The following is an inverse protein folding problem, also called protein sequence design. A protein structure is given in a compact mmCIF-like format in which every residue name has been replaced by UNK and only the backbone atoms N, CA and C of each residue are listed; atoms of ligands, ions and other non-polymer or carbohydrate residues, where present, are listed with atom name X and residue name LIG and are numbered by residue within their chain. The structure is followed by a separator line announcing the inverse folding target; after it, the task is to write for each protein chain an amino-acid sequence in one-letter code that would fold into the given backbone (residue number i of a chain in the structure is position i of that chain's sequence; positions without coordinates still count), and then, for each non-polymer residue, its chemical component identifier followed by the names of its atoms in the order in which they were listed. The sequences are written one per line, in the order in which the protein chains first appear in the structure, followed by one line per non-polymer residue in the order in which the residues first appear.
data_IF_049011999691
#
_entry.id   IF_049011999691
#
_cell.length_a   1.000
_cell.length_b   1.000
_cell.length_c   1.000
_cell.angle_alpha   90.00
_cell.angle_beta   90.00
_cell.angle_gamma   90.00
#
_symmetry.space_group_name_H-M   'P 1'
#
loop_
_entity.id
_entity.type
_entity.pdbx_description
1 polymer ?
#
# COMPACT_ATOMS: atom_id res chain seq x y z
N UNK A 1 -29.89 -4.20 -3.08
CA UNK A 1 -28.70 -4.59 -3.27
C UNK A 1 -27.62 -3.78 -3.55
N UNK A 2 -26.31 -3.65 -2.96
CA UNK A 2 -25.40 -3.02 -3.67
C UNK A 2 -25.33 -3.35 -4.92
N UNK A 3 -24.73 -2.91 -6.18
CA UNK A 3 -23.93 -3.30 -7.17
C UNK A 3 -22.43 -3.80 -6.42
N UNK A 4 -21.86 -5.34 -6.85
CA UNK A 4 -20.66 -5.84 -6.64
C UNK A 4 -19.54 -5.09 -7.35
N UNK A 5 -20.17 -4.11 -8.18
CA UNK A 5 -18.80 -3.36 -8.74
C UNK A 5 -18.82 -2.12 -8.12
N UNK A 6 -19.90 -1.33 -7.87
CA UNK A 6 -20.27 -0.29 -6.80
C UNK A 6 -19.38 -0.61 -5.35
N UNK A 7 -19.38 -1.58 -5.11
CA UNK A 7 -18.50 -2.27 -3.61
C UNK A 7 -17.28 -2.19 -3.66
N UNK A 8 -16.70 -2.96 -4.86
CA UNK A 8 -15.01 -3.37 -5.13
C UNK A 8 -14.91 -1.49 -5.24
N UNK A 9 -15.62 -0.23 -6.16
CA UNK A 9 -15.24 0.96 -6.37
C UNK A 9 -15.29 1.56 -4.72
N UNK A 10 -16.16 1.43 -3.95
CA UNK A 10 -15.71 1.98 -2.21
C UNK A 10 -14.74 0.93 -1.65
N UNK A 11 -14.24 0.29 -1.94
CA UNK A 11 -13.67 -0.61 -1.23
C UNK A 11 -11.83 -0.10 -1.75
N UNK A 12 -11.99 0.38 -2.78
CA UNK A 12 -10.82 0.51 -3.07
C UNK A 12 -10.79 2.16 -3.20
N UNK A 13 -11.85 3.20 -3.06
CA UNK A 13 -11.65 4.18 -2.55
C UNK A 13 -11.20 4.52 -1.18
N UNK A 14 -11.93 3.02 0.01
CA UNK A 14 -11.59 3.59 1.06
C UNK A 14 -9.62 3.25 1.62
N UNK A 15 -9.17 2.58 0.85
CA UNK A 15 -8.18 1.78 0.45
C UNK A 15 -7.01 2.50 0.24
N UNK A 16 -7.56 3.61 -0.26
CA UNK A 16 -6.97 4.64 -1.35
C UNK A 16 -7.43 6.08 -0.20
N UNK A 17 -8.02 5.93 0.51
CA UNK A 17 -8.68 7.55 1.70
C UNK A 17 -7.00 7.70 2.48
N UNK A 18 -6.89 8.89 2.41
CA UNK A 18 -5.75 9.55 3.27
C UNK A 18 -5.72 8.70 4.22
N UNK A 19 -7.46 8.47 5.51
CA UNK A 19 -6.78 8.02 6.74
C UNK A 19 -6.00 6.55 6.11
N UNK A 20 -6.61 5.51 5.37
CA UNK A 20 -6.00 4.27 5.60
C UNK A 20 -4.40 4.56 4.75
N UNK A 21 -4.18 5.08 4.01
CA UNK A 21 -2.84 5.43 3.49
C UNK A 21 -1.68 6.12 4.69
N UNK A 22 -2.42 6.67 5.19
CA UNK A 22 -1.14 7.40 6.42
C UNK A 22 -1.22 7.07 7.26
N UNK A 23 -2.31 5.70 7.57
CA UNK A 23 -1.99 4.72 8.97
C UNK A 23 -0.66 3.92 8.71
N UNK A 24 -1.14 3.68 6.78
CA UNK A 24 -0.17 2.22 6.43
C UNK A 24 1.14 3.22 6.57
N UNK A 25 1.34 4.26 6.22
CA UNK A 25 3.17 5.01 6.20
C UNK A 25 3.18 5.36 7.33
N UNK A 26 2.22 5.70 8.30
CA UNK A 26 2.86 5.56 9.47
C UNK A 26 3.58 4.47 9.97
N UNK A 27 2.90 3.25 9.85
CA UNK A 27 3.49 2.28 10.85
C UNK A 27 4.43 1.78 9.96
N UNK A 28 4.51 1.45 8.48
CA UNK A 28 5.87 1.23 7.81
C UNK A 28 6.76 2.53 8.33
N UNK A 29 6.68 3.74 8.31
CA UNK A 29 7.92 4.41 8.73
C UNK A 29 7.97 3.99 10.13
N UNK A 30 7.74 3.89 10.90
CA UNK A 30 8.17 3.20 12.58
C UNK A 30 8.55 1.62 12.32
N UNK A 31 8.67 0.64 11.03
CA UNK A 31 8.95 -0.90 11.51
C UNK A 31 9.73 -1.11 10.38
N UNK A 32 9.53 -0.21 9.23
CA UNK A 32 10.65 -0.40 8.06
C UNK A 32 12.16 -0.97 8.12
N UNK A 33 12.36 0.16 8.84
CA UNK A 33 13.98 0.05 9.29
C UNK A 33 14.35 -1.00 10.44
N UNK A 34 13.27 -1.76 11.07
CA UNK A 34 13.38 -2.82 11.84
C UNK A 34 13.74 -3.82 11.06
N UNK A 35 12.93 -4.45 9.38
CA UNK A 35 12.68 -5.39 8.80
C UNK A 35 14.56 -5.62 8.22
N UNK A 36 14.49 -6.82 7.98
CA UNK A 36 15.78 -7.68 7.73
C UNK A 36 15.03 -7.83 6.14
N UNK A 37 15.88 -7.39 5.03
CA UNK A 37 15.31 -7.81 3.60
C UNK A 37 15.92 -8.92 3.60
N UNK A 38 15.62 -10.28 3.67
CA UNK A 38 17.09 -11.36 3.68
C UNK A 38 16.16 -12.16 2.73
N UNK A 39 16.86 -12.89 1.19
CA UNK A 39 16.45 -13.72 0.45
C UNK A 39 15.02 -15.09 1.02
N UNK A 40 13.96 -14.87 0.53
CA UNK A 40 13.01 -15.88 0.97
C UNK A 40 13.49 -17.23 1.48
N UNK A 41 14.18 -17.89 0.27
CA UNK A 41 15.17 -19.25 0.90
C UNK A 41 15.92 -19.45 1.95
N UNK A 42 16.30 -18.04 2.78
CA UNK A 42 17.19 -17.77 3.75
C UNK A 42 16.36 -17.77 5.17
N UNK A 43 17.06 -18.73 6.17
CA UNK A 43 15.65 -18.09 7.59
C UNK A 43 15.48 -17.31 7.97
N UNK A 44 14.21 -16.20 7.90
CA UNK A 44 13.66 -15.35 7.70
C UNK A 44 14.08 -14.68 9.70
N UNK A 45 14.12 -13.31 10.14
CA UNK A 45 14.27 -13.69 11.24
C UNK A 45 12.59 -13.53 11.91
N UNK A 46 12.66 -13.84 12.69
CA UNK A 46 10.99 -14.32 13.51
C UNK A 46 10.76 -12.48 13.84
N UNK A 47 11.71 -11.47 14.25
CA UNK A 47 10.90 -9.99 14.19
C UNK A 47 10.23 -9.75 13.20
N UNK A 48 10.78 -10.10 11.83
CA UNK A 48 9.73 -9.66 10.49
C UNK A 48 8.26 -10.29 10.61
N UNK A 49 8.12 -11.06 11.08
CA UNK A 49 7.01 -12.21 11.49
C UNK A 49 5.79 -11.68 12.49
N UNK A 50 6.54 -10.74 13.68
CA UNK A 50 6.18 -10.39 14.50
C UNK A 50 5.31 -9.19 13.82
N UNK A 51 6.19 -8.34 12.99
CA UNK A 51 5.68 -7.14 12.19
C UNK A 51 4.72 -7.40 11.59
N UNK A 52 4.98 -8.52 10.41
CA UNK A 52 4.23 -9.40 9.61
C UNK A 52 2.38 -9.22 10.11
N UNK A 53 2.38 -10.19 11.39
CA UNK A 53 1.42 -10.06 12.44
C UNK A 53 0.71 -8.68 12.59
N UNK A 54 1.33 -7.91 13.01
CA UNK A 54 0.62 -6.28 13.11
C UNK A 54 0.35 -5.78 12.64
N UNK A 55 0.93 -5.67 11.31
CA UNK A 55 0.48 -4.91 9.94
C UNK A 55 -1.24 -6.07 9.29
N UNK A 56 -1.06 -7.06 9.69
CA UNK A 56 -1.90 -8.16 9.13
C UNK A 56 -2.77 -7.04 10.18
N UNK A 57 -3.16 -7.44 11.71
CA UNK A 57 -3.64 -6.81 12.15
C UNK A 57 -4.62 -5.29 11.98
N UNK A 58 -3.78 -4.45 11.65
CA UNK A 58 -3.43 -3.29 10.93
C UNK A 58 -4.69 -3.07 9.87
N UNK A 59 -4.60 -3.77 9.53
CA UNK A 59 -5.41 -3.67 7.85
C UNK A 59 -6.86 -5.04 8.27
N UNK A 60 -6.98 -5.32 8.95
CA UNK A 60 -8.36 -6.45 9.74
C UNK A 60 -8.86 -5.39 10.22
N UNK A 61 -8.71 -4.11 10.93
CA UNK A 61 -9.14 -3.76 12.18
C UNK A 61 -9.70 -2.77 10.90
N UNK A 62 -9.05 -2.11 10.14
CA UNK A 62 -9.70 -0.88 9.00
C UNK A 62 -10.39 -1.85 8.04
N UNK A 63 -10.49 -2.75 7.54
CA UNK A 63 -11.37 -3.59 7.06
C UNK A 63 -12.95 -4.27 7.65
N UNK A 64 -12.56 -3.95 9.02
CA UNK A 64 -14.02 -4.15 9.65
C UNK A 64 -14.72 -3.24 9.88
N UNK A 65 -14.18 -1.82 10.10
CA UNK A 65 -14.41 -0.62 10.42
C UNK A 65 -14.98 -0.39 9.34
N UNK A 66 -14.60 -0.48 8.16
CA UNK A 66 -15.44 0.11 6.72
C UNK A 66 -16.53 -0.98 6.89
N UNK A 67 -16.45 -1.98 6.81
CA UNK A 67 -17.67 -3.30 6.87
C UNK A 67 -18.45 -2.97 7.95
N UNK A 68 -18.54 -2.78 8.90
CA UNK A 68 -19.53 -2.34 9.85
C UNK A 68 -20.40 -0.48 9.13
N UNK A 69 -19.18 0.35 9.16
CA UNK A 69 -19.52 1.81 8.63
C UNK A 69 -20.74 1.69 7.51
N UNK A 70 -20.36 0.67 6.08
CA UNK A 70 -21.18 0.67 4.89
C UNK A 70 -22.31 -0.79 5.49
N UNK A 71 -22.23 -1.01 6.35
CA UNK A 71 -23.44 -1.82 7.16
C UNK A 71 -23.36 -3.05 6.08
N UNK A 72 -22.20 -4.01 5.59
CA UNK A 72 -22.10 -5.03 5.21
C UNK A 72 -21.54 -6.40 6.20
N UNK A 73 -21.98 -7.40 5.24
CA UNK A 73 -21.20 -8.32 6.03
C UNK A 73 -19.87 -8.76 5.37
N UNK A 74 -18.95 -8.99 6.40
CA UNK A 74 -17.76 -10.15 5.44
C UNK A 74 -17.91 -11.05 4.13
N UNK A 75 -19.24 -11.92 4.27
CA UNK A 75 -19.40 -12.27 3.12
C UNK A 75 -19.84 -11.60 1.26
N UNK A 76 -20.38 -10.28 1.99
CA UNK A 76 -20.26 -9.16 0.67
C UNK A 76 -19.28 -8.93 0.30
N UNK A 77 -18.19 -8.56 0.78
CA UNK A 77 -16.80 -8.33 0.46
C UNK A 77 -16.20 -9.47 0.00
N UNK A 78 -15.81 -10.59 0.51
CA UNK A 78 -15.57 -12.26 -0.50
C UNK A 78 -16.62 -12.46 -1.28
N UNK A 79 -17.93 -12.54 -1.52
CA UNK A 79 -18.26 -12.66 -3.02
C UNK A 79 -17.34 -11.17 -4.25
N UNK A 80 -17.93 -9.77 -3.72
CA UNK A 80 -17.42 -9.19 -4.62
C UNK A 80 -15.93 -9.20 -4.77
N UNK A 81 -15.14 -9.58 -3.58
CA UNK A 81 -13.54 -9.63 -4.46
C UNK A 81 -13.78 -11.09 -5.40
N UNK A 82 -14.31 -11.92 -4.68
CA UNK A 82 -14.46 -13.35 -5.85
C UNK A 82 -15.12 -13.04 -6.97
N UNK A 83 -15.70 -11.89 -7.21
CA UNK A 83 -16.89 -11.80 -8.69
C UNK A 83 -15.83 -10.91 -9.63
N UNK A 84 -14.90 -9.82 -9.17
CA UNK A 84 -13.35 -8.93 -9.71
C UNK A 84 -12.36 -10.41 -10.27
N UNK A 85 -11.96 -10.90 -9.34
CA UNK A 85 -11.31 -11.84 -9.74
C UNK A 85 -11.81 -12.66 -11.62
N UNK A 86 -13.17 -13.40 -10.87
CA UNK A 86 -13.18 -13.59 -12.37
C UNK A 86 -13.89 -13.54 -13.64
N UNK A 87 -13.79 -11.84 -12.98
CA UNK A 87 -14.20 -10.82 -14.74
C UNK A 87 -13.30 -10.46 -15.47
N UNK A 88 -13.11 -10.45 -16.67
CA UNK A 88 -12.21 -10.52 -17.94
C UNK A 88 -11.25 -9.31 -17.84
N UNK A 89 -11.73 -8.46 -17.27
CA UNK A 89 -11.48 -7.07 -16.83
C UNK A 89 -10.57 -7.76 -15.49
N UNK A 90 -9.30 -7.29 -15.78
CA UNK A 90 -8.18 -7.44 -15.14
C UNK A 90 -7.83 -5.69 -14.25
N UNK A 91 -8.68 -5.42 -13.54
CA UNK A 91 -8.76 -3.87 -12.86
C UNK A 91 -7.56 -4.40 -12.02
N UNK A 92 -6.71 -4.07 -11.79
CA UNK A 92 -5.52 -4.17 -10.47
C UNK A 92 -6.17 -2.73 -9.62
N UNK A 93 -6.22 -3.29 -8.29
CA UNK A 93 -6.99 -2.91 -6.83
C UNK A 93 -6.38 -2.49 -5.66
N UNK A 94 -5.82 -1.40 -5.90
CA UNK A 94 -4.84 -1.21 -4.41
C UNK A 94 -5.12 -2.33 -3.15
N UNK A 95 -6.41 -2.09 -3.12
CA UNK A 95 -7.15 -2.23 -2.07
C UNK A 95 -6.33 -4.11 -1.66
N UNK A 96 -6.80 -4.50 -3.05
CA UNK A 96 -6.43 -6.20 -3.73
C UNK A 96 -4.76 -6.30 -2.98
N UNK A 97 -4.03 -5.49 -3.07
CA UNK A 97 -2.27 -5.67 -2.59
C UNK A 97 -2.58 -5.39 -1.33
N UNK A 98 -3.28 -4.51 -0.61
CA UNK A 98 -2.94 -4.52 1.00
C UNK A 98 -3.87 -5.56 1.24
N UNK A 99 -4.45 -6.08 0.72
CA UNK A 99 -5.35 -7.17 1.61
C UNK A 99 -4.57 -8.51 1.48
N UNK A 100 -4.08 -8.78 0.10
CA UNK A 100 -2.83 -10.18 -0.22
C UNK A 100 -1.75 -9.87 0.84
N UNK A 101 -1.25 -8.52 0.83
CA UNK A 101 0.13 -8.61 1.47
C UNK A 101 -0.63 -8.43 3.22
N UNK A 102 -1.76 -8.28 3.68
CA UNK A 102 -2.39 -8.84 4.81
C UNK A 102 -2.20 -10.38 5.40
N UNK A 103 -2.16 -11.11 4.11
CA UNK A 103 -2.48 -12.60 4.24
C UNK A 103 -1.25 -13.22 3.76
N UNK A 104 -0.64 -12.53 3.06
CA UNK A 104 0.91 -13.44 2.10
C UNK A 104 2.24 -12.76 2.66
N UNK A 105 3.05 -13.23 3.45
CA UNK A 105 4.28 -12.67 3.79
C UNK A 105 5.52 -11.93 3.00
N UNK A 106 5.05 -13.05 1.95
CA UNK A 106 5.95 -12.75 0.62
C UNK A 106 5.81 -11.18 -0.24
N UNK A 107 4.56 -11.12 -0.09
CA UNK A 107 3.72 -9.85 -0.64
C UNK A 107 3.55 -8.20 0.53
N UNK A 108 3.87 -9.15 1.68
CA UNK A 108 3.95 -7.42 2.53
C UNK A 108 5.59 -7.23 2.74
N UNK A 109 6.63 -8.43 2.71
CA UNK A 109 7.88 -8.27 2.52
C UNK A 109 8.24 -7.11 1.58
N UNK A 110 7.82 -7.58 0.04
CA UNK A 110 7.71 -6.67 -1.28
C UNK A 110 7.08 -5.27 -0.75
N UNK A 111 5.89 -5.11 -0.37
CA UNK A 111 5.11 -3.82 -0.18
C UNK A 111 6.08 -2.49 0.78
N UNK A 112 7.19 -3.16 2.21
CA UNK A 112 7.43 -3.10 2.62
C UNK A 112 8.90 -2.53 2.26
N UNK A 113 9.55 -3.20 1.42
CA UNK A 113 10.60 -2.87 0.85
C UNK A 113 10.67 -1.40 -0.29
N UNK A 114 9.47 -1.77 -1.11
CA UNK A 114 9.35 -0.39 -1.74
C UNK A 114 8.95 1.15 -0.92
N UNK A 115 8.31 0.93 0.15
CA UNK A 115 8.01 1.56 1.16
C UNK A 115 9.43 2.25 1.95
N UNK A 116 10.52 1.21 1.87
CA UNK A 116 11.96 1.36 2.51
C UNK A 116 12.52 2.04 1.48
N UNK A 117 13.05 1.90 0.45
CA UNK A 117 13.38 1.90 -0.92
C UNK A 117 12.65 3.88 -0.98
N UNK A 118 11.23 3.84 -0.62
CA UNK A 118 10.67 5.28 -1.09
C UNK A 118 11.26 6.47 -0.24
N UNK A 119 11.32 5.76 1.46
CA UNK A 119 11.70 6.60 2.26
C UNK A 119 13.38 6.54 2.32
N UNK A 120 14.27 6.10 1.53
CA UNK A 120 15.52 6.14 1.67
C UNK A 120 16.17 7.02 0.61
N UNK A 121 15.45 7.31 -0.73
CA UNK A 121 15.72 8.18 -1.76
C UNK A 121 14.98 9.50 -1.79
N UNK A 122 13.88 9.34 -0.74
CA UNK A 122 13.15 10.49 -0.71
C UNK A 122 13.83 12.35 -0.90
N UNK A 123 15.03 12.53 -0.47
CA UNK A 123 15.94 13.48 0.02
C UNK A 123 16.76 13.82 -1.29
N UNK A 124 17.12 12.62 -1.88
CA UNK A 124 18.08 13.13 -3.39
C UNK A 124 17.18 13.28 -4.66
N UNK A 125 15.93 12.87 -4.90
CA UNK A 125 15.26 13.43 -5.68
C UNK A 125 14.42 14.86 -5.99
N UNK A 126 14.67 15.37 -4.60
CA UNK A 126 14.52 16.87 -3.93
C UNK A 126 15.56 17.89 -4.66
N UNK A 127 16.59 17.45 -4.48
CA UNK A 127 17.94 17.90 -4.96
C UNK A 127 17.88 17.99 -6.23
N UNK A 128 17.41 16.83 -6.78
CA UNK A 128 17.32 16.41 -8.57
C UNK A 128 16.75 17.45 -8.99
N UNK A 129 15.23 17.75 -8.90
CA UNK A 129 14.31 18.67 -9.07
C UNK A 129 15.03 20.22 -8.93
N UNK A 130 15.72 20.70 -8.13
CA UNK A 130 15.59 21.72 -7.70
C UNK A 130 17.09 22.18 -8.45
N UNK A 131 18.43 20.90 -8.95
CA UNK A 131 19.31 21.67 -9.66
C UNK A 131 18.63 21.94 -11.20
N UNK A 132 17.44 20.72 -11.67
CA UNK A 132 17.48 20.38 -13.05
C UNK A 132 16.59 22.11 -13.41
N UNK A 133 15.71 23.08 -12.40
CA UNK A 133 15.13 24.34 -12.52
C UNK A 133 15.69 24.87 -12.56
N UNK A 134 16.85 25.04 -11.22
CA UNK A 134 17.82 26.05 -11.57
C UNK A 134 18.81 26.03 -12.54
N UNK A 135 19.08 25.13 -13.88
CA UNK A 135 19.63 25.08 -14.97
C UNK A 135 18.67 25.74 -15.92
N UNK A 136 17.40 25.44 -16.20
CA UNK A 136 16.53 26.14 -16.67
C UNK A 136 16.43 27.51 -16.84
N UNK A 137 16.75 28.26 -15.59
CA UNK A 137 16.34 29.41 -15.54
C UNK A 137 17.49 30.07 -15.68
N UNK A 138 18.77 29.97 -15.71
CA UNK A 138 20.01 29.97 -16.72
C UNK A 138 20.55 30.38 -17.86
N UNK A 139 19.85 29.56 -18.35
CA UNK A 139 19.67 29.20 -19.87
C UNK A 139 18.61 30.45 -20.45
N UNK A 140 17.93 30.96 -19.69
CA UNK A 140 16.53 31.78 -20.12
C UNK A 140 16.83 33.05 -20.10
N UNK A 141 17.84 33.39 -19.28
CA UNK A 141 18.56 35.12 -19.28
C UNK A 141 19.51 34.89 -20.10
N UNK A 142 20.43 34.35 -20.36
CA UNK A 142 21.47 34.26 -21.34
C UNK A 142 21.39 35.13 -22.77
N UNK A 143 20.31 34.60 -23.54
CA UNK A 143 19.64 34.63 -24.31
C UNK A 143 18.09 36.08 -24.42
N UNK A 144 18.29 36.72 -23.65
CA UNK A 144 17.55 37.53 -23.63
C UNK A 144 18.23 38.80 -23.80
#
# INVERSE_FOLDING_TARGET
MCDQSELLQKLEDFFCSPKFTCAIGEFMGENAEKLAFVPFEEEQPLQNYDIFKSYASLVERHLEDFIHSEGLTVKDVCDACTAAQNAESHTHLAAIDYLVASTDYESFMQLAYEHHIVSSYGPDLAEAEEAEEAATEVEVEQKA
#
